data_IF_190207678729
#
_entry.id   IF_190207678729
#
_cell.length_a   1.000
_cell.length_b   1.000
_cell.length_c   1.000
_cell.angle_alpha   90.00
_cell.angle_beta   90.00
_cell.angle_gamma   90.00
#
_symmetry.space_group_name_H-M   'P 1'
#
loop_
_entity.id
_entity.type
_entity.pdbx_description
1 polymer ?
#
# COMPACT_ATOMS: atom_id res chain seq x y z
N UNK A 1 -7.91 -1.55 -1.48
CA UNK A 1 -6.90 -1.79 -0.78
C UNK A 1 -6.18 -2.91 -1.12
N UNK A 2 -4.87 -2.89 -0.73
CA UNK A 2 -4.14 -4.35 -0.66
C UNK A 2 -4.04 -5.20 1.47
N UNK A 3 -4.29 -6.16 1.49
CA UNK A 3 -3.54 -6.26 2.43
C UNK A 3 -2.37 -7.74 2.65
N UNK A 4 -1.63 -7.61 3.31
CA UNK A 4 -0.66 -8.11 3.12
C UNK A 4 -0.34 -8.83 4.77
N UNK A 5 0.74 -9.29 5.16
CA UNK A 5 1.19 -10.12 6.33
C UNK A 5 2.02 -8.91 6.44
N UNK A 6 1.90 -8.68 8.37
CA UNK A 6 2.82 -7.34 8.81
C UNK A 6 4.11 -7.17 8.33
N UNK A 7 4.94 -8.84 8.17
CA UNK A 7 6.10 -9.33 7.67
C UNK A 7 6.23 -8.73 6.74
N UNK A 8 5.78 -8.74 5.43
CA UNK A 8 5.40 -8.29 4.30
C UNK A 8 5.81 -7.02 4.09
N UNK A 9 4.55 -6.00 5.05
CA UNK A 9 4.65 -4.80 4.87
C UNK A 9 5.75 -4.24 5.80
N UNK A 10 6.46 -4.63 6.69
CA UNK A 10 7.60 -3.88 7.49
C UNK A 10 8.69 -4.14 6.00
N UNK A 11 8.87 -5.19 5.52
CA UNK A 11 10.10 -5.57 4.88
C UNK A 11 10.24 -4.57 3.54
N UNK A 12 8.84 -4.34 3.06
CA UNK A 12 9.01 -2.95 2.19
C UNK A 12 8.99 -1.67 2.21
N UNK A 13 8.77 -1.46 3.66
CA UNK A 13 9.28 -0.45 4.29
C UNK A 13 11.41 -0.06 5.11
N UNK A 14 11.76 -0.90 4.16
CA UNK A 14 12.91 -1.22 4.51
C UNK A 14 13.32 -1.67 5.88
N UNK A 15 12.09 -1.46 6.73
CA UNK A 15 12.44 -2.22 8.87
C UNK A 15 12.62 -3.09 9.03
N UNK A 16 14.48 -3.30 8.44
CA UNK A 16 14.93 -4.60 8.93
C UNK A 16 14.91 -5.10 10.53
N UNK A 17 14.16 -5.85 10.75
CA UNK A 17 14.05 -6.82 12.00
C UNK A 17 15.03 -7.63 11.95
N UNK A 18 15.86 -7.37 13.16
CA UNK A 18 16.66 -8.60 13.84
C UNK A 18 15.81 -9.08 15.37
N UNK A 19 14.68 -9.49 14.83
CA UNK A 19 14.24 -9.98 15.98
C UNK A 19 12.73 -11.13 15.42
N UNK A 20 13.59 -12.24 15.42
CA UNK A 20 12.65 -13.55 15.55
C UNK A 20 11.55 -13.41 16.45
N UNK A 21 10.29 -13.37 15.86
CA UNK A 21 9.17 -13.45 16.84
C UNK A 21 7.80 -12.37 16.46
N UNK A 22 7.71 -11.95 15.65
CA UNK A 22 6.63 -11.00 15.29
C UNK A 22 5.71 -11.17 13.78
N UNK A 23 5.08 -12.44 13.79
CA UNK A 23 4.83 -13.13 12.36
C UNK A 23 2.78 -13.09 12.79
N UNK A 24 2.40 -12.46 13.86
CA UNK A 24 1.20 -12.89 13.36
C UNK A 24 -0.25 -11.83 13.43
N UNK A 25 -0.70 -11.11 12.13
CA UNK A 25 -0.89 -10.40 11.77
C UNK A 25 -1.27 -9.46 10.45
N UNK A 26 -1.92 -8.73 9.65
CA UNK A 26 -2.28 -8.15 8.89
C UNK A 26 -1.86 -6.75 8.56
N UNK A 27 -1.23 -6.26 7.67
CA UNK A 27 -1.79 -4.76 7.33
C UNK A 27 -2.03 -4.37 5.87
N UNK A 28 -3.15 -3.77 6.25
CA UNK A 28 -4.15 -3.47 5.24
C UNK A 28 -4.41 -2.14 4.54
N UNK A 29 -3.42 -1.65 3.21
CA UNK A 29 -3.52 -0.21 2.62
C UNK A 29 -4.95 -0.17 2.33
N UNK A 30 -5.78 0.81 2.02
CA UNK A 30 -7.05 1.31 1.28
C UNK A 30 -6.98 2.93 1.43
N UNK A 31 -7.63 2.96 0.05
CA UNK A 31 -8.24 4.24 0.05
C UNK A 31 -9.75 4.84 -0.20
N UNK A 32 -9.93 3.80 0.44
CA UNK A 32 -11.84 3.32 -0.10
C UNK A 32 -12.45 3.84 1.37
N UNK A 33 -13.18 4.42 1.52
CA UNK A 33 -14.33 4.51 2.73
C UNK A 33 -15.03 3.31 3.73
N UNK A 34 -15.41 2.71 2.47
CA UNK A 34 -15.94 1.59 2.77
C UNK A 34 -15.17 0.49 2.35
N UNK A 35 -14.42 -0.10 2.76
CA UNK A 35 -13.14 -1.20 1.94
C UNK A 35 -13.99 -2.59 2.66
N UNK A 36 -13.98 -3.67 1.35
CA UNK A 36 -15.10 -4.44 1.58
C UNK A 36 -13.72 -5.93 2.16
N UNK A 37 -13.74 -6.40 3.18
CA UNK A 37 -12.82 -7.77 3.31
C UNK A 37 -13.37 -8.63 3.17
N UNK A 38 -12.52 -9.49 2.69
CA UNK A 38 -12.32 -11.26 2.74
C UNK A 38 -11.40 -11.63 3.24
N UNK A 39 -11.57 -12.81 3.85
CA UNK A 39 -10.75 -13.91 4.57
C UNK A 39 -11.03 -15.54 3.82
N UNK A 40 -9.84 -15.62 3.43
CA UNK A 40 -9.70 -16.70 2.75
C UNK A 40 -8.63 -17.81 3.81
N UNK A 41 -8.85 -19.24 3.73
CA UNK A 41 -8.10 -20.08 4.37
C UNK A 41 -8.19 -21.34 3.81
N UNK A 42 -6.96 -22.01 3.75
CA UNK A 42 -6.68 -23.61 3.18
C UNK A 42 -7.52 -24.82 3.72
N UNK A 43 -7.89 -24.83 4.75
CA UNK A 43 -8.70 -25.68 5.37
C UNK A 43 -10.07 -25.73 6.22
N UNK A 44 -10.22 -26.49 6.79
CA UNK A 44 -12.27 -26.53 7.66
C UNK A 44 -12.29 -25.02 8.26
N UNK A 45 -13.60 -24.75 7.50
CA UNK A 45 -13.29 -22.87 8.03
C UNK A 45 -13.86 -23.00 9.43
N UNK A 46 -12.80 -22.21 9.92
CA UNK A 46 -12.79 -21.75 10.87
C UNK A 46 -13.61 -20.73 11.13
N UNK A 47 -14.57 -21.25 12.56
CA UNK A 47 -15.30 -19.45 12.49
C UNK A 47 -14.47 -18.06 12.83
N UNK A 48 -14.67 -17.12 11.67
CA UNK A 48 -13.62 -16.20 11.61
C UNK A 48 -14.56 -14.81 11.89
N UNK A 49 -14.14 -13.75 12.92
CA UNK A 49 -14.59 -12.68 13.64
C UNK A 49 -13.45 -11.59 13.23
N UNK A 50 -13.90 -10.47 12.53
CA UNK A 50 -13.36 -9.36 12.86
C UNK A 50 -13.72 -8.11 13.55
N UNK A 51 -13.15 -8.11 14.92
CA UNK A 51 -13.48 -7.15 16.17
C UNK A 51 -12.85 -5.84 15.52
N UNK A 52 -13.97 -4.94 15.66
CA UNK A 52 -13.23 -3.68 15.68
C UNK A 52 -12.56 -2.69 17.42
N UNK A 53 -11.94 -1.73 17.41
CA UNK A 53 -11.68 -1.19 18.35
C UNK A 53 -12.69 -0.67 19.36
N UNK A 54 -13.88 -0.84 18.79
CA UNK A 54 -14.88 -0.38 20.09
C UNK A 54 -15.59 -1.90 20.48
N UNK A 55 -14.87 -3.29 20.33
CA UNK A 55 -14.90 -4.74 20.43
C UNK A 55 -16.12 -5.16 20.13
N UNK A 56 -16.70 -4.56 19.20
CA UNK A 56 -18.25 -5.47 17.78
C UNK A 56 -17.40 -6.04 17.14
N UNK A 57 -18.18 -7.19 17.26
CA UNK A 57 -17.77 -8.31 16.49
C UNK A 57 -18.60 -8.68 15.17
N UNK A 58 -17.97 -8.45 14.48
CA UNK A 58 -18.29 -9.04 13.02
C UNK A 58 -18.51 -10.14 12.33
N UNK A 59 -18.89 -11.11 11.83
CA UNK A 59 -18.93 -12.34 11.26
C UNK A 59 -18.51 -12.05 9.60
N UNK A 60 -16.95 -13.01 9.72
CA UNK A 60 -16.08 -12.32 8.22
C UNK A 60 -16.73 -13.46 7.73
N UNK A 61 -17.05 -14.63 7.92
CA UNK A 61 -16.81 -15.82 7.00
C UNK A 61 -18.73 -16.76 7.19
N UNK A 62 -19.31 -16.21 8.07
CA UNK A 62 -20.58 -16.74 7.71
C UNK A 62 -21.18 -17.02 6.03
N UNK A 63 -20.87 -17.71 5.34
CA UNK A 63 -21.40 -17.60 3.80
C UNK A 63 -20.43 -17.07 2.60
N UNK A 64 -19.22 -16.67 2.92
CA UNK A 64 -18.32 -16.21 2.15
C UNK A 64 -18.54 -14.76 1.60
N UNK A 65 -19.68 -14.02 2.35
CA UNK A 65 -19.18 -12.75 1.84
C UNK A 65 -18.56 -11.83 2.61
N UNK A 66 -17.97 -10.45 2.06
CA UNK A 66 -16.98 -9.66 2.20
C UNK A 66 -18.12 -8.44 3.62
N UNK A 67 -17.20 -8.07 4.06
CA UNK A 67 -17.66 -7.64 5.12
C UNK A 67 -16.98 -5.64 5.04
N UNK A 68 -18.53 -5.15 5.17
CA UNK A 68 -17.63 -3.94 5.10
C UNK A 68 -17.50 -3.11 6.36
N UNK A 69 -16.43 -2.17 5.93
CA UNK A 69 -16.10 -1.77 7.25
C UNK A 69 -15.96 -0.14 7.15
N UNK A 70 -16.26 0.30 8.02
CA UNK A 70 -15.96 1.76 8.19
C UNK A 70 -15.11 2.46 8.42
N UNK A 71 -14.00 3.36 6.91
CA UNK A 71 -12.68 3.59 7.51
C UNK A 71 -13.16 5.33 7.93
N UNK A 72 -12.29 5.51 8.63
CA UNK A 72 -12.92 6.94 9.30
C UNK A 72 -11.79 7.50 8.70
N UNK A 73 -10.71 7.30 7.32
CA UNK A 73 -9.41 8.16 6.89
C UNK A 73 -8.37 8.44 7.66
N UNK A 74 -8.48 7.40 9.13
CA UNK A 74 -6.99 7.60 9.77
C UNK A 74 -6.55 5.52 10.84
N UNK A 75 -5.52 5.75 10.78
CA UNK A 75 -5.07 4.16 11.50
C UNK A 75 -6.17 3.51 12.10
N UNK A 76 -6.79 2.36 11.72
CA UNK A 76 -7.52 1.57 12.63
C UNK A 76 -6.97 0.60 12.77
N UNK A 77 -6.72 0.08 13.85
CA UNK A 77 -6.69 -1.29 14.19
C UNK A 77 -8.05 -2.40 14.92
N UNK A 78 -7.94 -3.44 13.95
CA UNK A 78 -8.71 -4.57 14.33
C UNK A 78 -8.15 -5.90 15.18
N UNK A 79 -8.75 -6.92 15.12
CA UNK A 79 -8.54 -7.73 15.47
C UNK A 79 -8.95 -9.26 14.51
N UNK A 80 -8.53 -10.22 14.35
CA UNK A 80 -8.71 -11.14 13.07
C UNK A 80 -9.00 -12.12 13.82
N UNK A 81 -10.11 -12.99 15.16
CA UNK A 81 -10.40 -13.94 15.44
C UNK A 81 -10.42 -15.27 15.05
N UNK A 82 -10.06 -16.41 14.79
CA UNK A 82 -9.85 -17.13 14.10
C UNK A 82 -9.92 -18.45 15.46
N UNK A 83 -11.64 -19.34 15.27
CA UNK A 83 -11.94 -19.82 16.21
C UNK A 83 -12.00 -21.19 15.35
N UNK A 84 -11.48 -22.26 15.91
CA UNK A 84 -10.88 -23.81 15.71
C UNK A 84 -11.39 -24.89 16.42
N UNK A 85 -12.05 -25.08 17.06
CA UNK A 85 -12.88 -25.54 18.00
C UNK A 85 -12.64 -25.11 19.33
N UNK A 86 -12.05 -25.31 20.49
CA UNK A 86 -11.73 -24.91 21.66
C UNK A 86 -10.41 -23.73 21.44
N UNK A 87 -9.56 -23.34 20.55
CA UNK A 87 -8.76 -22.58 20.49
C UNK A 87 -9.08 -21.99 19.40
N UNK A 88 -8.38 -19.83 20.26
CA UNK A 88 -8.90 -19.13 19.47
C UNK A 88 -7.17 -18.59 19.22
N UNK A 89 -7.41 -17.96 18.09
CA UNK A 89 -5.92 -17.40 17.59
C UNK A 89 -6.85 -16.11 17.45
N UNK A 90 -5.60 -14.77 17.60
CA UNK A 90 -5.93 -13.26 17.65
C UNK A 90 -4.79 -13.49 16.31
N UNK A 91 -5.28 -12.47 15.40
CA UNK A 91 -4.07 -12.00 14.73
C UNK A 91 -4.95 -10.32 14.28
N UNK A 92 -4.22 -9.77 14.76
CA UNK A 92 -3.58 -8.08 14.55
C UNK A 92 -4.13 -7.58 13.50
N UNK A 93 -5.00 -6.88 12.94
CA UNK A 93 -5.04 -6.43 11.47
C UNK A 93 -5.51 -4.48 11.83
N UNK A 94 -4.08 -4.05 11.35
CA UNK A 94 -4.10 -3.06 11.12
C UNK A 94 -4.51 -2.29 9.85
N UNK A 95 -5.61 -1.44 9.62
CA UNK A 95 -5.89 -0.74 8.05
C UNK A 95 -5.35 1.06 8.60
N UNK A 96 -4.64 1.02 6.95
CA UNK A 96 -3.86 2.91 7.12
C UNK A 96 -4.24 3.06 5.63
N UNK A 97 -5.31 4.31 6.36
CA UNK A 97 -4.86 5.23 4.99
C UNK A 97 -4.14 6.04 4.67
N UNK A 98 -4.08 5.29 2.94
CA UNK A 98 -2.73 6.04 2.46
C UNK A 98 -2.54 7.54 2.13
N UNK A 99 -1.51 8.31 2.46
CA UNK A 99 -1.15 9.52 1.52
C UNK A 99 -1.12 9.10 0.22
N UNK A 100 -1.90 10.40 -0.63
CA UNK A 100 -1.76 10.42 -2.11
C UNK A 100 -0.16 10.93 -2.59
N UNK A 101 0.86 10.21 -3.44
CA UNK A 101 2.12 10.16 -3.72
C UNK A 101 1.91 11.82 -4.38
N UNK A 102 1.18 12.59 -4.56
CA UNK A 102 0.99 13.54 -4.96
C UNK A 102 1.29 14.83 -3.98
N UNK A 103 1.73 14.01 -2.59
CA UNK A 103 2.28 14.87 -1.40
C UNK A 103 3.61 14.49 -1.26
N UNK A 104 4.38 13.99 -1.74
CA UNK A 104 5.33 13.55 -1.89
C UNK A 104 6.68 14.42 -2.32
N UNK A 105 7.60 14.95 -1.57
CA UNK A 105 8.72 15.44 -2.55
C UNK A 105 9.64 14.87 -3.15
N UNK A 106 9.58 14.99 -3.98
CA UNK A 106 10.97 14.21 -4.95
C UNK A 106 11.94 14.36 -4.68
N UNK A 107 13.14 13.31 -3.99
CA UNK A 107 14.66 14.13 -4.45
C UNK A 107 15.24 14.40 -5.67
N UNK A 108 16.53 15.16 -5.73
CA UNK A 108 17.06 15.94 -6.66
C UNK A 108 17.09 14.55 -8.07
N UNK A 109 17.01 15.34 -9.00
CA UNK A 109 16.92 14.22 -10.33
C UNK A 109 15.43 13.25 -10.42
N UNK A 110 15.26 13.52 -9.47
CA UNK A 110 13.39 12.51 -9.58
C UNK A 110 12.06 13.30 -9.38
N UNK A 111 11.42 13.08 -10.44
CA UNK A 111 9.80 13.59 -10.54
C UNK A 111 8.76 12.88 -10.10
N UNK A 112 7.72 13.59 -9.95
CA UNK A 112 6.70 12.86 -9.58
C UNK A 112 6.32 11.82 -10.85
N UNK A 113 5.99 10.70 -10.44
CA UNK A 113 5.55 9.64 -11.46
C UNK A 113 4.37 10.29 -12.11
N UNK A 114 4.74 10.92 -13.09
CA UNK A 114 3.05 11.17 -14.32
C UNK A 114 2.62 10.36 -14.94
N UNK A 115 1.91 9.65 -14.28
CA UNK A 115 1.26 8.36 -15.38
C UNK A 115 0.47 9.52 -16.31
N UNK A 116 0.29 9.34 -17.52
CA UNK A 116 -0.09 9.61 -18.64
C UNK A 116 -1.51 9.69 -18.40
N UNK A 117 -2.32 10.61 -17.86
CA UNK A 117 -3.06 11.18 -17.10
C UNK A 117 -3.10 11.23 -15.26
N UNK A 118 -3.69 12.83 -14.96
CA UNK A 118 -4.11 12.63 -13.51
C UNK A 118 -4.99 11.79 -12.55
N UNK A 119 -5.84 11.05 -13.39
CA UNK A 119 -6.00 9.64 -12.95
C UNK A 119 -5.42 8.51 -12.31
N UNK A 120 -4.50 8.17 -12.89
CA UNK A 120 -3.31 6.90 -12.25
C UNK A 120 -2.31 7.65 -11.54
N UNK A 121 -2.19 8.94 -11.20
CA UNK A 121 -0.97 8.94 -10.22
C UNK A 121 -2.50 9.59 -9.21
N UNK A 122 -3.34 9.33 -8.59
CA UNK A 122 -3.91 9.12 -7.58
C UNK A 122 -4.35 7.95 -7.34
N UNK A 123 -3.61 6.77 -8.11
CA UNK A 123 -4.03 5.52 -8.02
C UNK A 123 -2.61 5.03 -7.32
N UNK A 124 -1.22 5.87 -7.39
CA UNK A 124 -0.39 5.50 -6.39
C UNK A 124 -0.14 6.19 -5.25
N UNK A 125 -0.73 5.63 -4.35
CA UNK A 125 -0.09 5.75 -2.40
C UNK A 125 0.75 5.38 -2.02
N UNK A 126 1.16 6.37 -1.28
CA UNK A 126 2.50 6.05 0.04
C UNK A 126 1.63 4.86 0.58
N UNK A 127 2.72 3.81 0.72
CA UNK A 127 2.86 2.67 2.24
C UNK A 127 2.45 3.24 3.69
N UNK A 128 2.55 4.58 3.68
CA UNK A 128 1.41 4.92 5.12
C UNK A 128 0.96 6.55 5.02
N UNK A 129 0.31 6.66 5.87
CA UNK A 129 -0.27 8.06 5.66
C UNK A 129 0.11 9.26 5.66
N UNK A 130 1.65 9.05 5.53
CA UNK A 130 3.06 10.23 5.23
C UNK A 130 3.51 9.62 4.37
N UNK A 131 3.62 10.04 2.96
CA UNK A 131 4.52 9.24 2.38
C UNK A 131 6.48 9.85 2.61
N UNK A 132 7.01 8.81 2.56
CA UNK A 132 8.57 9.13 3.31
C UNK A 132 9.40 8.60 1.82
N UNK A 133 10.73 8.42 2.14
CA UNK A 133 11.90 7.86 1.37
C UNK A 133 11.26 6.22 1.27
N UNK A 134 10.56 5.49 1.84
CA UNK A 134 10.16 4.11 1.33
C UNK A 134 9.37 4.33 0.32
N UNK A 135 9.03 5.64 -0.16
CA UNK A 135 7.90 5.89 -1.34
C UNK A 135 8.23 5.88 -2.72
N UNK A 136 9.58 6.50 -2.76
CA UNK A 136 10.78 7.64 -3.91
C UNK A 136 10.49 6.58 -4.63
N UNK A 137 10.39 4.69 -4.60
CA UNK A 137 10.02 3.98 -6.06
C UNK A 137 8.86 3.67 -6.39
N UNK A 138 7.44 3.67 -5.36
CA UNK A 138 6.23 3.81 -5.66
C UNK A 138 6.09 5.23 -6.22
N UNK A 139 6.63 7.06 -6.11
CA UNK A 139 6.03 8.08 -6.18
C UNK A 139 6.86 9.00 -7.20
N UNK A 140 7.80 8.04 -6.72
CA UNK A 140 8.68 8.90 -7.88
C UNK A 140 9.47 8.01 -9.31
N UNK A 141 9.71 8.94 -9.76
CA UNK A 141 10.88 8.36 -11.41
C UNK A 141 11.74 9.28 -11.47
N UNK A 142 13.27 8.93 -12.09
CA UNK A 142 14.19 9.52 -12.23
C UNK A 142 13.96 10.48 -13.63
N UNK A 143 14.48 11.46 -13.70
CA UNK A 143 14.43 12.43 -14.83
C UNK A 143 14.61 11.93 -15.71
N UNK A 144 13.66 11.91 -16.91
CA UNK A 144 14.02 11.56 -18.17
C UNK A 144 15.36 12.41 -18.67
N UNK A 145 16.36 12.01 -19.48
CA UNK A 145 17.50 12.91 -20.11
C UNK A 145 16.80 13.53 -21.64
N UNK A 146 17.53 14.39 -22.31
CA UNK A 146 16.87 14.39 -23.44
C UNK A 146 17.77 13.16 -24.20
N UNK A 147 18.80 12.66 -23.77
CA UNK A 147 19.26 11.63 -24.47
C UNK A 147 18.61 11.06 -24.20
N UNK A 148 17.47 10.39 -24.11
CA UNK A 148 16.50 9.31 -24.30
C UNK A 148 15.53 9.26 -25.21
N UNK A 149 15.24 11.03 -25.53
CA UNK A 149 14.06 11.41 -26.27
C UNK A 149 14.62 11.00 -27.80
N UNK A 150 13.94 10.47 -28.59
CA UNK A 150 13.71 10.30 -30.10
C UNK A 150 13.52 11.52 -30.51
N UNK A 151 14.12 11.70 -31.53
CA UNK A 151 13.94 13.27 -31.93
C UNK A 151 13.17 12.99 -33.61
N UNK A 152 12.32 13.74 -33.49
CA UNK A 152 11.63 13.57 -35.33
C UNK A 152 12.59 13.70 -36.10
N UNK A 153 11.78 13.30 -37.43
CA UNK A 153 12.73 13.82 -38.58
C UNK A 153 13.40 15.02 -38.92
N UNK A 154 14.52 15.49 -39.19
CA UNK A 154 15.04 16.27 -39.83
C UNK A 154 15.90 17.40 -38.59
N UNK A 155 15.50 16.57 -37.19
CA UNK A 155 16.36 17.04 -35.75
C UNK A 155 17.11 16.32 -35.06
N UNK A 156 18.54 17.11 -34.93
CA UNK A 156 19.58 16.34 -34.22
C UNK A 156 19.43 16.47 -32.64
N UNK A 157 19.91 15.59 -32.05
CA UNK A 157 19.89 15.40 -30.67
C UNK A 157 21.31 16.07 -30.59
N UNK A 158 21.01 17.43 -29.38
CA UNK A 158 22.26 18.49 -29.14
C UNK A 158 23.20 17.14 -28.72
N UNK A 159 24.76 17.72 -28.42
CA UNK A 159 25.87 17.03 -28.12
C UNK A 159 25.56 16.91 -25.98
N UNK A 160 24.75 17.91 -25.61
CA UNK A 160 24.74 17.77 -24.33
C UNK A 160 23.76 16.63 -23.64
N UNK A 161 22.71 16.41 -24.60
CA UNK A 161 21.58 15.64 -24.40
C UNK A 161 21.44 14.66 -23.52
N UNK A 162 22.49 13.99 -23.24
CA UNK A 162 22.66 12.71 -22.33
C UNK A 162 22.74 12.84 -20.80
N UNK A 163 23.58 14.62 -20.64
CA UNK A 163 23.36 15.00 -19.54
C UNK A 163 22.71 16.10 -19.12
N UNK A 164 21.61 16.70 -20.12
CA UNK A 164 20.48 17.60 -19.86
C UNK A 164 18.83 16.67 -19.41
N UNK A 165 18.40 17.17 -18.34
CA UNK A 165 17.08 16.48 -17.99
C UNK A 165 15.75 16.87 -18.79
N UNK A 166 15.06 16.70 -19.65
CA UNK A 166 13.95 16.83 -20.49
C UNK A 166 12.96 17.59 -19.14
N UNK A 167 12.91 19.12 -19.96
CA UNK A 167 12.25 20.33 -18.87
C UNK A 167 13.13 21.11 -18.28
N UNK A 168 14.21 20.86 -18.09
CA UNK A 168 15.24 21.90 -18.26
C UNK A 168 15.61 23.33 -18.80
#
# INVERSE_FOLDING_TARGET
GICQTRSAYEAKLGKVRDKVGITDGFVCVSDRDHPRIMVSYDKEAPEVYLQSPDKQEVVVMSNYLPVTIEHNHRRQEFTLREHSGNTTRDHPVTFIWPAGCNTMACPTHYMLRRTAGEELAAKRMCLEERCSDNDIDVCCARLATCGSYKCPSHMARRSDAAATYCGD
#
